data_IF_119334318206
#
_entry.id   IF_119334318206
#
_cell.length_a   1.000
_cell.length_b   1.000
_cell.length_c   1.000
_cell.angle_alpha   90.00
_cell.angle_beta   90.00
_cell.angle_gamma   90.00
#
_symmetry.space_group_name_H-M   'P 1'
#
loop_
_entity.id
_entity.type
_entity.pdbx_description
1 polymer ?
#
# COMPACT_ATOMS: atom_id res chain seq x y z
N UNK A 1 53.96 13.58 47.12
CA UNK A 1 54.03 13.18 46.22
C UNK A 1 52.32 13.19 46.09
N UNK A 2 51.91 14.02 45.22
CA UNK A 2 50.50 14.53 45.28
C UNK A 2 49.27 13.79 44.20
N UNK A 3 48.58 12.96 44.66
CA UNK A 3 47.73 12.62 44.06
C UNK A 3 46.41 13.83 43.39
N UNK A 4 46.75 14.20 42.53
CA UNK A 4 45.54 14.69 41.77
C UNK A 4 44.38 14.13 41.30
N UNK A 5 42.94 13.74 41.61
CA UNK A 5 41.83 13.00 41.21
C UNK A 5 41.33 14.48 40.28
N UNK A 6 41.13 13.64 38.80
CA UNK A 6 40.36 14.55 38.16
C UNK A 6 39.13 14.29 38.13
N UNK A 7 38.04 14.74 38.66
CA UNK A 7 36.69 14.22 38.42
C UNK A 7 36.46 14.74 37.15
N UNK A 8 36.25 14.15 35.87
CA UNK A 8 35.71 14.29 34.86
C UNK A 8 33.80 14.47 34.73
N UNK A 9 33.35 15.53 35.27
CA UNK A 9 32.08 15.79 35.01
C UNK A 9 31.48 16.07 33.82
N UNK A 10 31.04 14.61 32.93
CA UNK A 10 30.40 13.68 31.94
C UNK A 10 29.04 14.90 31.97
N UNK A 11 29.05 15.84 31.34
CA UNK A 11 27.52 16.14 31.06
C UNK A 11 26.97 15.64 30.14
N UNK A 12 25.65 14.68 30.41
CA UNK A 12 25.15 14.10 29.66
C UNK A 12 24.44 15.23 29.42
N UNK A 13 24.57 16.15 27.56
CA UNK A 13 23.43 16.89 27.36
C UNK A 13 22.31 16.15 26.42
N UNK A 14 21.39 16.11 27.96
CA UNK A 14 20.51 15.44 26.80
C UNK A 14 19.64 16.30 25.64
N UNK A 15 19.88 15.53 24.56
CA UNK A 15 19.68 15.64 23.36
C UNK A 15 17.54 16.30 23.52
N UNK A 16 17.53 17.53 23.10
CA UNK A 16 16.04 17.87 22.80
C UNK A 16 15.40 17.33 22.00
N UNK A 17 14.46 16.33 22.54
CA UNK A 17 13.61 15.80 21.53
C UNK A 17 13.01 16.76 20.58
N UNK A 18 13.54 16.87 19.33
CA UNK A 18 13.17 17.20 18.15
C UNK A 18 11.67 17.92 18.03
N UNK A 19 10.79 18.80 18.10
CA UNK A 19 9.78 19.01 17.84
C UNK A 19 8.85 17.88 16.83
N UNK A 20 7.58 17.43 16.97
CA UNK A 20 7.19 16.27 16.52
C UNK A 20 6.23 17.46 14.89
N UNK A 21 6.48 16.93 13.71
CA UNK A 21 5.63 17.69 12.89
C UNK A 21 3.99 17.78 13.14
N UNK A 22 3.19 18.34 13.19
CA UNK A 22 1.99 18.32 13.24
C UNK A 22 1.13 18.08 12.10
N UNK A 23 0.14 17.16 12.07
CA UNK A 23 -0.81 16.42 10.96
C UNK A 23 -1.91 16.95 11.13
N UNK A 24 -3.00 16.78 9.83
CA UNK A 24 -4.50 16.88 10.21
C UNK A 24 -4.61 15.34 9.62
N UNK A 25 -5.78 14.48 10.07
CA UNK A 25 -6.12 13.06 10.05
C UNK A 25 -7.43 13.43 9.27
N UNK A 26 -7.75 12.64 8.28
CA UNK A 26 -9.38 12.48 7.52
C UNK A 26 -9.49 11.07 7.26
N UNK A 27 -10.58 10.85 8.38
CA UNK A 27 -10.57 9.30 8.58
C UNK A 27 -12.44 9.07 8.47
N UNK A 28 -12.41 7.98 7.47
CA UNK A 28 -13.96 7.76 7.03
C UNK A 28 -14.55 6.83 8.92
N UNK A 29 -13.56 5.81 9.49
CA UNK A 29 -13.75 5.08 10.54
C UNK A 29 -12.76 4.76 11.31
N UNK A 30 -12.78 4.51 12.82
CA UNK A 30 -11.52 4.63 13.43
C UNK A 30 -11.93 3.26 14.60
N UNK A 31 -11.68 2.38 14.39
CA UNK A 31 -12.25 1.24 15.22
C UNK A 31 -10.65 0.27 15.17
N UNK A 32 -10.63 -0.80 16.15
CA UNK A 32 -9.59 -1.55 16.43
C UNK A 32 -9.65 -2.24 15.25
N UNK A 33 -7.82 -2.54 15.40
CA UNK A 33 -7.42 -3.21 13.45
C UNK A 33 -7.80 -2.92 12.64
N UNK A 34 -8.76 -1.61 12.45
CA UNK A 34 -8.77 -0.57 11.11
C UNK A 34 -7.42 -0.07 10.59
N UNK A 35 -7.87 0.39 9.12
CA UNK A 35 -6.63 1.04 8.54
C UNK A 35 -6.04 2.73 9.42
N UNK A 36 -6.75 3.06 10.35
CA UNK A 36 -6.30 4.34 10.98
C UNK A 36 -6.36 3.88 12.13
N UNK A 37 -6.33 2.28 13.03
CA UNK A 37 -5.58 1.81 14.02
C UNK A 37 -4.29 1.33 13.89
N UNK A 38 -4.19 0.90 12.54
CA UNK A 38 -2.80 1.07 12.13
C UNK A 38 -1.90 1.98 11.75
N UNK A 39 -1.99 3.07 10.82
CA UNK A 39 -1.17 3.96 10.41
C UNK A 39 -1.28 4.92 11.55
N UNK A 40 -2.57 5.55 12.33
CA UNK A 40 -2.09 6.73 13.05
C UNK A 40 -2.16 6.04 14.20
N UNK A 41 -2.08 5.29 14.60
CA UNK A 41 -1.57 4.24 16.20
C UNK A 41 -0.59 4.07 15.60
N UNK A 42 0.34 3.62 14.87
CA UNK A 42 1.77 3.91 14.58
C UNK A 42 2.35 5.39 14.72
N UNK A 43 1.88 6.32 14.21
CA UNK A 43 2.29 7.75 14.63
C UNK A 43 1.91 8.03 16.47
N UNK A 44 0.80 7.54 17.54
CA UNK A 44 0.61 7.61 18.48
C UNK A 44 1.26 6.71 19.41
N UNK A 45 1.60 5.35 19.01
CA UNK A 45 2.49 4.22 19.79
C UNK A 45 4.09 3.95 19.18
N UNK A 46 4.38 4.66 17.99
CA UNK A 46 5.75 4.13 17.51
C UNK A 46 5.53 3.09 17.14
N UNK A 47 6.71 3.21 15.99
CA UNK A 47 6.52 1.49 15.28
C UNK A 47 7.77 0.92 14.82
N UNK A 48 8.24 -0.20 14.24
CA UNK A 48 9.31 -0.59 13.99
C UNK A 48 9.85 -0.47 12.18
N UNK A 49 11.10 0.03 12.04
CA UNK A 49 11.39 0.74 10.80
C UNK A 49 13.02 -0.80 11.44
N UNK A 50 13.25 -1.27 10.07
CA UNK A 50 14.61 -2.19 9.96
C UNK A 50 14.99 -2.88 11.20
N UNK A 51 13.56 -3.31 11.81
CA UNK A 51 13.84 -4.76 13.10
C UNK A 51 14.21 -3.89 14.33
N UNK A 52 14.14 -2.32 14.40
CA UNK A 52 14.39 -1.07 15.43
C UNK A 52 13.39 -0.69 16.21
N UNK A 53 12.71 -0.46 17.57
CA UNK A 53 11.51 0.75 17.54
C UNK A 53 11.72 1.75 17.52
N UNK A 54 11.20 2.75 17.11
CA UNK A 54 11.18 4.52 17.17
C UNK A 54 9.63 4.77 16.91
N UNK A 55 10.09 6.19 17.70
CA UNK A 55 8.69 6.77 17.84
C UNK A 55 8.66 7.88 16.46
N UNK A 56 7.34 7.88 16.44
CA UNK A 56 6.91 9.18 15.59
C UNK A 56 7.79 10.34 15.32
N UNK A 57 7.85 10.80 14.51
CA UNK A 57 8.29 12.14 13.99
C UNK A 57 7.38 12.96 14.20
N UNK A 58 5.72 12.41 13.71
CA UNK A 58 5.05 13.01 13.63
C UNK A 58 4.02 13.29 14.85
N UNK A 59 2.70 14.29 14.98
CA UNK A 59 2.14 14.12 15.96
C UNK A 59 0.85 14.79 15.50
N UNK A 60 -0.57 14.13 15.44
CA UNK A 60 -1.79 14.11 14.94
C UNK A 60 -2.55 15.05 15.74
N UNK A 61 -2.75 16.52 14.97
CA UNK A 61 -2.89 17.83 15.84
C UNK A 61 -4.01 17.81 16.11
N UNK A 62 -4.85 17.38 14.77
CA UNK A 62 -6.67 17.36 14.63
C UNK A 62 -7.18 16.53 13.98
N UNK A 63 -8.15 15.93 13.64
CA UNK A 63 -9.00 14.56 13.43
C UNK A 63 -10.14 14.94 12.94
N UNK A 64 -10.51 14.61 11.66
CA UNK A 64 -12.02 14.93 10.79
C UNK A 64 -12.51 13.10 10.91
N UNK A 65 -13.51 12.74 11.90
CA UNK A 65 -13.83 11.37 11.66
C UNK A 65 -15.47 11.14 11.16
N UNK A 66 -15.75 11.18 9.97
CA UNK A 66 -16.86 10.75 9.37
C UNK A 66 -17.73 10.16 9.82
N UNK A 67 -17.46 8.44 10.15
CA UNK A 67 -18.52 8.19 11.18
C UNK A 67 -17.68 7.51 12.38
N UNK A 68 -18.61 7.41 13.50
CA UNK A 68 -18.18 6.50 14.26
C UNK A 68 -19.05 5.75 14.98
N UNK A 69 -18.88 4.30 14.29
CA UNK A 69 -19.54 3.03 14.73
C UNK A 69 -19.13 2.88 16.12
N UNK A 70 -20.33 1.87 16.36
CA UNK A 70 -20.55 1.57 18.09
C UNK A 70 -19.28 0.97 18.90
N UNK A 71 -18.22 0.44 17.56
CA UNK A 71 -16.45 0.10 18.26
C UNK A 71 -15.59 1.43 17.43
N UNK A 72 -16.31 2.47 17.62
CA UNK A 72 -15.16 3.37 17.16
C UNK A 72 -14.64 3.86 18.56
N UNK A 73 -12.95 3.80 18.56
CA UNK A 73 -12.17 4.06 19.19
C UNK A 73 -11.32 5.36 18.65
N UNK A 74 -11.63 6.09 17.60
CA UNK A 74 -11.25 7.20 17.42
C UNK A 74 -11.35 8.52 18.44
N UNK A 75 -12.16 8.94 19.01
CA UNK A 75 -12.73 9.66 20.05
C UNK A 75 -12.21 9.34 21.33
N UNK A 76 -11.90 7.97 21.64
CA UNK A 76 -11.19 7.73 22.71
C UNK A 76 -9.70 8.29 22.72
N UNK A 77 -9.10 8.09 21.58
CA UNK A 77 -7.76 8.71 21.23
C UNK A 77 -7.53 10.10 21.02
N UNK A 78 -8.71 10.20 20.11
CA UNK A 78 -8.64 11.87 20.46
C UNK A 78 -8.05 12.51 21.82
N UNK A 79 -9.22 11.98 22.67
CA UNK A 79 -8.98 12.48 23.90
C UNK A 79 -8.05 12.39 25.11
N UNK A 80 -7.41 11.16 24.89
CA UNK A 80 -6.18 10.58 25.18
C UNK A 80 -4.88 10.71 25.15
N UNK A 81 -4.47 11.53 23.68
CA UNK A 81 -3.59 12.27 22.91
C UNK A 81 -3.61 13.44 22.19
N UNK A 82 -4.88 14.51 23.53
CA UNK A 82 -5.21 15.54 22.99
C UNK A 82 -5.71 16.42 21.78
N UNK A 83 -5.71 15.60 20.59
CA UNK A 83 -6.33 15.71 19.27
C UNK A 83 -7.67 16.21 18.93
N UNK A 84 -7.39 17.39 18.26
CA UNK A 84 -8.63 18.21 18.32
C UNK A 84 -9.77 17.44 17.02
N UNK A 85 -10.72 17.22 17.58
CA UNK A 85 -11.94 16.37 16.48
C UNK A 85 -12.52 17.83 15.84
N UNK A 86 -12.27 17.57 14.69
CA UNK A 86 -13.12 18.92 13.57
C UNK A 86 -13.89 18.26 13.06
N UNK A 87 -15.19 19.36 13.41
CA UNK A 87 -16.61 18.85 12.54
C UNK A 87 -16.09 18.86 11.12
N UNK A 88 -15.61 19.03 10.21
CA UNK A 88 -15.25 19.22 8.92
C UNK A 88 -13.71 18.71 8.38
N UNK A 89 -13.42 18.45 7.04
CA UNK A 89 -12.64 18.37 6.89
C UNK A 89 -11.25 20.01 6.95
N UNK A 90 -12.31 20.83 6.26
CA UNK A 90 -10.95 22.27 6.31
C UNK A 90 -11.15 22.55 7.93
N UNK A 91 -12.00 22.26 8.77
CA UNK A 91 -11.66 22.49 10.54
C UNK A 91 -10.60 21.11 11.11
N UNK A 92 -10.12 20.33 10.34
CA UNK A 92 -9.43 19.47 10.35
C UNK A 92 -7.61 19.46 9.81
N UNK A 93 -7.87 21.12 8.89
CA UNK A 93 -6.70 21.50 8.06
C UNK A 93 -6.14 23.07 9.12
N UNK A 94 -5.93 22.85 10.09
CA UNK A 94 -5.48 24.35 10.78
C UNK A 94 -4.34 24.74 10.48
N UNK A 95 -3.98 26.02 10.75
CA UNK A 95 -2.70 26.42 11.08
C UNK A 95 -1.46 26.01 11.53
N UNK A 96 -0.17 26.06 11.20
CA UNK A 96 0.87 25.25 11.64
C UNK A 96 1.10 23.84 11.08
N UNK A 97 -0.25 22.80 10.68
CA UNK A 97 0.16 21.58 10.44
C UNK A 97 1.01 21.63 9.34
N UNK A 98 1.74 20.27 9.17
CA UNK A 98 3.05 20.29 7.95
C UNK A 98 2.57 18.94 6.68
N UNK A 99 1.09 18.24 7.15
CA UNK A 99 0.87 17.20 6.42
C UNK A 99 -0.80 17.15 6.42
N UNK A 100 -1.03 16.18 5.47
CA UNK A 100 -2.69 15.68 5.88
C UNK A 100 -2.57 14.29 5.81
N UNK A 101 -3.15 13.25 6.25
CA UNK A 101 -3.17 11.62 6.15
C UNK A 101 -4.79 11.91 5.76
N UNK A 102 -5.44 11.04 4.49
CA UNK A 102 -6.58 10.72 4.50
C UNK A 102 -6.40 9.29 4.56
N UNK A 103 -7.25 8.70 5.13
CA UNK A 103 -7.37 7.42 5.63
C UNK A 103 -8.98 7.19 5.32
N UNK A 104 -8.97 6.61 4.03
CA UNK A 104 -10.34 6.52 3.69
C UNK A 104 -11.25 5.36 3.14
N UNK A 105 -10.68 4.20 4.40
CA UNK A 105 -10.94 2.75 4.49
C UNK A 105 -11.50 2.47 5.83
N UNK A 106 -12.70 1.74 5.61
CA UNK A 106 -13.72 1.14 6.59
C UNK A 106 -14.74 1.97 6.55
N UNK A 107 -16.03 1.38 7.13
CA UNK A 107 -16.88 2.66 7.09
C UNK A 107 -18.14 1.54 6.28
N UNK A 108 -19.63 2.15 7.22
CA UNK A 108 -20.71 1.18 6.37
C UNK A 108 -21.05 2.54 4.68
N UNK A 109 -20.86 1.58 3.95
CA UNK A 109 -20.85 2.36 2.20
C UNK A 109 -21.40 1.02 1.60
N UNK A 110 -22.32 2.08 0.64
CA UNK A 110 -23.05 0.89 -0.08
C UNK A 110 -21.51 0.06 -1.73
N UNK A 111 -22.36 -0.80 -1.89
CA UNK A 111 -21.35 -1.18 -3.42
C UNK A 111 -22.06 -0.92 -4.30
N UNK A 112 -21.08 -0.80 -5.32
CA UNK A 112 -21.73 -0.77 -6.91
C UNK A 112 -22.14 -1.89 -7.22
N UNK A 113 -22.91 -1.95 -8.62
CA UNK A 113 -23.44 -3.22 -9.39
C UNK A 113 -22.09 -4.04 -9.13
N UNK A 114 -20.50 -3.66 -9.41
CA UNK A 114 -19.85 -4.23 -9.59
C UNK A 114 -19.17 -5.22 -8.42
N UNK A 115 -19.98 -4.77 -7.35
CA UNK A 115 -19.36 -5.16 -5.34
C UNK A 115 -18.43 -4.35 -5.24
N UNK A 116 -17.89 -3.22 -5.81
CA UNK A 116 -16.90 -2.48 -5.12
C UNK A 116 -17.69 -1.52 -4.01
N UNK A 117 -17.04 -1.34 -2.87
CA UNK A 117 -16.98 -0.57 -1.82
C UNK A 117 -17.38 1.27 -2.04
N UNK A 118 -18.09 1.45 -2.09
CA UNK A 118 -17.98 3.55 -2.40
C UNK A 118 -17.42 3.96 -1.25
N UNK A 119 -15.89 3.86 -0.97
CA UNK A 119 -15.67 4.98 -0.04
C UNK A 119 -15.35 6.14 -0.63
N UNK A 120 -15.53 7.10 0.42
CA UNK A 120 -15.76 8.78 -0.30
C UNK A 120 -14.37 9.41 -0.04
N UNK A 121 -13.10 8.53 -1.13
CA UNK A 121 -11.87 8.98 -0.39
C UNK A 121 -11.74 10.00 -1.95
N UNK A 122 -12.66 10.29 -3.11
CA UNK A 122 -12.29 11.32 -4.25
C UNK A 122 -12.78 12.33 -3.26
N UNK A 123 -14.14 12.42 -3.10
CA UNK A 123 -15.07 13.52 -2.19
C UNK A 123 -14.36 14.17 -0.80
N UNK A 124 -13.49 13.37 -0.16
CA UNK A 124 -12.64 13.93 1.02
C UNK A 124 -11.64 14.74 0.73
N UNK A 125 -10.49 13.91 -0.60
CA UNK A 125 -9.68 14.75 -1.39
C UNK A 125 -10.26 15.90 -1.92
N UNK A 126 -11.26 16.19 -2.64
CA UNK A 126 -11.48 17.69 -2.82
C UNK A 126 -11.87 18.33 -1.97
N UNK A 127 -12.58 17.93 -0.80
CA UNK A 127 -12.46 18.85 0.09
C UNK A 127 -11.14 19.02 1.02
N UNK A 128 -10.26 18.25 0.65
CA UNK A 128 -8.54 18.77 1.26
C UNK A 128 -7.97 19.70 0.13
N UNK A 129 -8.17 19.91 -1.24
CA UNK A 129 -7.57 20.51 -1.98
C UNK A 129 -8.30 21.20 -2.16
N UNK A 130 -9.57 21.96 -1.91
CA UNK A 130 -10.73 23.18 -1.39
C UNK A 130 -10.07 23.80 -0.93
N UNK A 131 -10.19 23.45 0.46
CA UNK A 131 -9.10 23.48 2.13
C UNK A 131 -7.69 24.32 1.58
N UNK A 132 -6.68 23.30 0.44
CA UNK A 132 -5.63 24.09 0.41
C UNK A 132 -5.64 25.41 -1.05
N UNK A 133 -6.76 25.57 -1.60
CA UNK A 133 -6.84 26.56 -2.34
C UNK A 133 -6.83 27.98 -1.61
N UNK A 134 -7.72 27.27 -0.41
CA UNK A 134 -8.41 28.46 0.43
C UNK A 134 -6.96 29.30 1.06
N UNK A 135 -6.39 28.33 1.89
CA UNK A 135 -5.59 28.74 2.88
C UNK A 135 -4.15 29.14 1.96
N UNK A 136 -4.44 29.42 0.73
CA UNK A 136 -3.00 29.21 -0.59
C UNK A 136 -2.12 28.39 -0.22
N UNK A 137 -2.33 27.33 0.19
CA UNK A 137 -1.38 26.42 1.00
C UNK A 137 -1.23 24.37 0.46
N UNK A 138 -1.00 24.66 -0.32
CA UNK A 138 -1.05 22.69 -0.11
C UNK A 138 0.28 22.01 0.69
N UNK A 139 -0.30 20.58 1.14
CA UNK A 139 0.79 19.98 2.05
C UNK A 139 0.88 18.67 1.58
N UNK A 140 2.02 18.15 1.84
CA UNK A 140 1.84 16.59 1.70
C UNK A 140 1.14 15.75 2.35
N UNK A 141 0.42 15.13 1.32
CA UNK A 141 -0.68 14.12 1.50
C UNK A 141 -0.55 12.82 1.34
N UNK A 142 -0.99 12.08 2.34
CA UNK A 142 -1.03 10.44 2.73
C UNK A 142 -2.19 10.18 1.91
N UNK A 143 -2.79 9.12 1.44
CA UNK A 143 -4.21 8.47 0.92
C UNK A 143 -3.61 7.11 0.88
N UNK A 144 -4.52 7.12 1.97
CA UNK A 144 -4.21 4.92 2.09
C UNK A 144 -5.03 4.58 0.92
N UNK A 145 -4.91 3.09 0.23
CA UNK A 145 -4.76 2.69 -0.48
C UNK A 145 -5.30 3.46 -2.03
N UNK A 146 -5.94 2.54 -2.67
CA UNK A 146 -5.82 3.35 -4.02
C UNK A 146 -6.96 4.62 -4.33
N UNK A 147 -6.94 5.09 -4.91
CA UNK A 147 -7.89 6.63 -5.21
C UNK A 147 -9.34 6.76 -5.04
N UNK A 148 -9.53 5.78 -6.13
CA UNK A 148 -11.04 5.65 -6.64
C UNK A 148 -11.65 4.35 -6.95
N UNK A 149 -12.69 3.86 -6.73
CA UNK A 149 -13.86 3.29 -7.69
C UNK A 149 -13.43 3.72 -9.30
N UNK A 150 -13.15 4.64 -9.28
CA UNK A 150 -13.29 5.19 -10.95
C UNK A 150 -12.37 6.00 -11.36
N UNK A 151 -11.90 5.64 -12.76
CA UNK A 151 -10.51 6.23 -13.48
C UNK A 151 -10.40 7.93 -13.45
N UNK A 152 -11.49 8.16 -14.12
CA UNK A 152 -12.05 9.95 -13.86
C UNK A 152 -11.46 10.25 -12.77
N UNK A 153 -11.55 9.86 -11.65
CA UNK A 153 -12.23 10.48 -9.88
C UNK A 153 -10.38 9.92 -9.35
N UNK A 154 -10.12 9.28 -9.37
CA UNK A 154 -8.55 8.43 -9.36
C UNK A 154 -7.75 9.49 -10.25
N UNK A 155 -7.44 9.91 -11.44
CA UNK A 155 -6.85 11.00 -12.17
C UNK A 155 -7.08 11.68 -11.73
N UNK A 156 -8.22 12.52 -11.49
CA UNK A 156 -8.48 14.01 -10.98
C UNK A 156 -7.53 14.06 -9.80
N UNK A 157 -7.60 13.12 -8.70
CA UNK A 157 -6.95 13.25 -7.24
C UNK A 157 -5.22 13.14 -7.77
N UNK A 158 -4.69 12.67 -8.59
CA UNK A 158 -3.21 12.64 -9.40
C UNK A 158 -3.11 14.11 -9.63
N UNK A 159 -3.92 15.12 -10.26
CA UNK A 159 -4.02 15.79 -11.02
C UNK A 159 -3.47 17.02 -10.25
N UNK A 160 -4.56 17.01 -9.10
CA UNK A 160 -4.49 18.06 -8.11
C UNK A 160 -3.02 18.28 -7.50
N UNK A 161 -2.52 17.01 -7.01
CA UNK A 161 -1.51 16.81 -6.49
C UNK A 161 -0.18 18.09 -7.73
N UNK A 162 -0.38 17.41 -9.13
CA UNK A 162 0.17 18.18 -9.73
C UNK A 162 0.22 19.66 -9.91
N UNK A 163 -0.72 19.89 -10.44
CA UNK A 163 -1.81 21.28 -10.38
C UNK A 163 -0.88 22.24 -8.92
N UNK A 164 -1.56 21.91 -8.03
CA UNK A 164 -1.20 22.39 -6.78
C UNK A 164 0.24 21.97 -5.81
N UNK A 165 1.50 21.30 -6.88
CA UNK A 165 2.15 21.38 -6.36
C UNK A 165 2.79 20.68 -5.18
N UNK A 166 1.78 19.71 -4.32
CA UNK A 166 2.13 19.06 -2.95
C UNK A 166 2.69 17.82 -3.36
N UNK A 167 3.14 16.84 -2.50
CA UNK A 167 3.88 15.42 -2.55
C UNK A 167 2.79 14.90 -2.07
N UNK A 168 2.77 13.54 -3.31
CA UNK A 168 1.31 12.37 -3.25
C UNK A 168 2.10 11.18 -2.62
N UNK A 169 1.67 10.90 -1.48
CA UNK A 169 2.00 9.35 -1.16
C UNK A 169 1.17 8.65 -1.22
N UNK A 170 0.60 7.39 -1.48
CA UNK A 170 -0.43 6.27 -1.49
C UNK A 170 -0.27 5.02 -1.55
N UNK A 171 -1.10 4.37 -1.73
CA UNK A 171 -1.13 2.95 -1.97
C UNK A 171 -1.00 1.98 -0.74
N UNK A 172 -0.59 0.52 -1.27
CA UNK A 172 -0.57 -0.43 -0.40
C UNK A 172 0.93 -1.01 0.69
N UNK A 173 0.60 -0.21 1.91
CA UNK A 173 2.00 -0.89 2.65
C UNK A 173 2.46 -2.39 2.11
N UNK A 174 1.84 -3.04 1.68
CA UNK A 174 2.56 -4.43 0.93
C UNK A 174 3.92 -4.45 0.17
N UNK A 175 3.57 -3.29 -1.01
CA UNK A 175 5.24 -3.04 -1.43
C UNK A 175 6.16 -2.59 -0.65
N UNK A 176 5.80 -2.22 0.14
CA UNK A 176 6.88 -1.72 1.33
C UNK A 176 7.57 -2.32 2.57
N UNK A 177 6.43 -3.67 3.10
CA UNK A 177 7.11 -4.67 3.76
C UNK A 177 7.89 -5.50 3.69
N UNK A 178 8.65 -6.35 4.51
CA UNK A 178 9.31 -7.19 4.94
C UNK A 178 9.35 -8.39 3.42
N UNK A 179 10.15 -8.67 2.47
CA UNK A 179 10.62 -9.97 1.81
C UNK A 179 11.35 -10.93 2.02
N UNK A 180 10.87 -12.04 1.74
CA UNK A 180 11.80 -13.52 1.80
C UNK A 180 12.22 -14.07 0.42
N UNK A 181 13.07 -14.11 0.17
CA UNK A 181 14.37 -13.50 0.31
C UNK A 181 13.87 -12.27 -0.08
N UNK A 182 15.02 -11.05 0.76
CA UNK A 182 15.58 -9.64 0.31
C UNK A 182 15.27 -9.51 -1.32
N UNK A 183 14.03 -10.04 -1.95
CA UNK A 183 14.91 -9.19 -3.05
C UNK A 183 14.63 -8.07 -3.21
N UNK A 184 15.79 -7.30 -4.11
CA UNK A 184 15.97 -6.03 -5.05
C UNK A 184 16.05 -6.48 -6.19
N UNK A 185 14.97 -6.27 -6.82
CA UNK A 185 15.65 -6.60 -8.61
C UNK A 185 16.19 -4.96 -9.28
N UNK A 186 17.10 -5.11 -9.79
CA UNK A 186 17.90 -3.90 -10.48
C UNK A 186 16.69 -3.00 -11.64
N UNK A 187 17.02 -2.06 -11.84
CA UNK A 187 15.96 -0.82 -12.42
C UNK A 187 16.60 -1.79 -13.72
N UNK A 188 15.71 -1.58 -15.27
CA UNK A 188 16.22 -2.28 -16.18
C UNK A 188 16.37 -3.90 -16.54
N UNK A 189 15.89 -4.56 -15.81
CA UNK A 189 15.76 -5.53 -15.60
C UNK A 189 14.79 -6.24 -16.58
N UNK A 190 15.58 -7.11 -17.23
CA UNK A 190 14.97 -7.65 -18.67
C UNK A 190 13.95 -8.77 -18.56
N UNK A 191 12.87 -8.70 -17.74
CA UNK A 191 11.73 -9.46 -16.92
C UNK A 191 11.26 -9.52 -18.29
N UNK A 192 10.99 -11.35 -18.79
CA UNK A 192 10.60 -12.21 -20.08
C UNK A 192 9.08 -12.61 -19.44
N UNK A 193 9.15 -13.10 -18.30
CA UNK A 193 7.63 -13.53 -17.22
C UNK A 193 7.68 -13.75 -15.82
N UNK A 194 6.32 -12.84 -15.87
CA UNK A 194 6.28 -12.62 -13.98
C UNK A 194 5.06 -12.81 -13.73
N UNK A 195 4.95 -13.88 -12.89
CA UNK A 195 3.80 -14.67 -11.98
C UNK A 195 3.64 -13.93 -10.45
N UNK A 196 2.75 -13.29 -9.94
CA UNK A 196 2.23 -13.00 -8.67
C UNK A 196 1.43 -13.99 -8.19
N UNK A 197 1.00 -13.82 -6.58
CA UNK A 197 -0.24 -14.29 -6.00
C UNK A 197 -0.21 -13.52 -5.08
N UNK A 198 -2.09 -13.39 -4.28
CA UNK A 198 -2.20 -12.51 -3.73
C UNK A 198 -3.56 -13.79 -3.27
N UNK A 199 -4.08 -13.14 -1.85
CA UNK A 199 -5.48 -13.63 -1.17
C UNK A 199 -6.42 -12.53 -1.05
N UNK A 200 -7.95 -12.97 -0.69
CA UNK A 200 -8.81 -12.21 0.01
C UNK A 200 -9.68 -11.45 -1.31
N UNK A 201 -10.42 -10.78 -1.17
CA UNK A 201 -11.97 -10.25 -1.85
C UNK A 201 -11.20 -9.43 -3.36
N UNK A 202 -12.00 -9.58 -4.20
CA UNK A 202 -11.49 -9.05 -5.55
C UNK A 202 -11.31 -7.89 -5.62
N UNK A 203 -11.90 -7.03 -4.92
CA UNK A 203 -11.58 -5.57 -5.70
C UNK A 203 -10.22 -5.18 -4.38
N UNK A 204 -10.95 -4.79 -3.22
CA UNK A 204 -10.28 -4.55 -1.90
C UNK A 204 -8.87 -5.23 -1.88
N UNK A 205 -8.75 -6.53 -1.94
CA UNK A 205 -7.39 -7.61 -1.42
C UNK A 205 -6.94 -7.12 -3.42
N UNK A 206 -7.48 -7.23 -3.98
CA UNK A 206 -6.99 -7.51 -5.48
C UNK A 206 -6.26 -6.39 -5.64
N UNK A 207 -6.48 -5.23 -5.09
CA UNK A 207 -5.97 -3.89 -5.43
C UNK A 207 -4.60 -4.06 -4.60
N UNK A 208 -4.31 -4.89 -3.49
CA UNK A 208 -2.94 -4.79 -2.51
C UNK A 208 -1.81 -5.84 -3.79
N UNK A 209 -2.50 -7.21 -4.26
CA UNK A 209 -2.13 -8.04 -5.34
C UNK A 209 -1.57 -7.13 -6.51
N UNK A 210 -2.20 -6.58 -7.32
CA UNK A 210 -2.18 -5.53 -8.48
C UNK A 210 -0.64 -4.65 -8.02
N UNK A 211 -1.19 -3.97 -6.81
CA UNK A 211 -0.07 -2.90 -6.81
C UNK A 211 1.59 -3.77 -6.32
N UNK A 212 1.11 -4.99 -5.36
CA UNK A 212 2.45 -5.43 -5.08
C UNK A 212 2.98 -5.91 -5.97
N UNK A 213 2.87 -6.67 -7.01
CA UNK A 213 3.17 -7.23 -8.34
C UNK A 213 3.65 -5.85 -9.48
N UNK A 214 3.26 -5.12 -9.26
CA UNK A 214 3.62 -3.66 -10.24
C UNK A 214 4.66 -2.98 -9.47
N UNK A 215 5.11 -3.16 -8.01
CA UNK A 215 6.17 -2.75 -7.84
C UNK A 215 7.40 -3.17 -8.10
N UNK A 216 7.03 -4.44 -8.55
CA UNK A 216 8.58 -5.60 -9.20
C UNK A 216 8.61 -5.40 -10.48
N UNK A 217 7.39 -5.11 -11.07
CA UNK A 217 7.96 -5.49 -13.01
C UNK A 217 7.71 -3.88 -13.23
N UNK A 218 7.19 -2.67 -12.54
CA UNK A 218 7.71 -1.27 -13.04
C UNK A 218 9.61 -1.41 -13.07
N UNK A 219 10.17 -2.48 -12.76
CA UNK A 219 11.68 -2.15 -13.21
C UNK A 219 12.27 -2.57 -14.07
N UNK A 220 11.03 -3.31 -14.76
CA UNK A 220 11.54 -3.62 -15.72
C UNK A 220 12.00 -2.73 -16.49
N UNK A 221 13.04 -3.25 -17.77
CA UNK A 221 13.85 -2.56 -19.32
C UNK A 221 12.57 -1.61 -19.37
N UNK A 222 13.12 -0.62 -20.39
CA UNK A 222 12.52 0.55 -20.70
C UNK A 222 11.48 1.20 -19.21
N UNK A 223 10.92 0.21 -18.12
CA UNK A 223 10.61 1.49 -16.85
C UNK A 223 8.90 0.91 -17.25
N UNK A 224 7.80 1.54 -16.32
CA UNK A 224 6.54 1.85 -16.77
C UNK A 224 6.09 2.24 -17.70
N UNK A 225 5.26 1.99 -18.71
CA UNK A 225 4.75 2.26 -20.16
C UNK A 225 3.01 2.35 -19.81
N UNK A 226 2.67 1.70 -18.88
CA UNK A 226 1.11 1.58 -18.79
C UNK A 226 0.78 0.34 -19.38
N UNK A 227 -0.67 0.20 -19.41
CA UNK A 227 -1.31 -1.17 -20.13
C UNK A 227 -2.25 -1.11 -21.39
N UNK A 228 -2.27 -2.18 -21.80
CA UNK A 228 -3.01 -1.99 -22.96
C UNK A 228 -4.68 -2.88 -22.96
N UNK A 229 -4.83 -3.55 -22.13
CA UNK A 229 -5.89 -4.53 -21.42
C UNK A 229 -5.54 -5.47 -20.19
N UNK A 230 -6.39 -5.71 -20.21
CA UNK A 230 -6.97 -6.63 -18.89
C UNK A 230 -7.61 -7.37 -18.65
N UNK A 231 -7.56 -8.77 -18.29
CA UNK A 231 -8.59 -9.33 -18.40
C UNK A 231 -8.62 -10.19 -16.52
N UNK A 232 -10.05 -10.85 -16.51
CA UNK A 232 -10.34 -11.58 -14.59
C UNK A 232 -10.60 -12.57 -15.31
N UNK A 233 -10.33 -14.21 -14.95
CA UNK A 233 -10.62 -15.32 -15.18
C UNK A 233 -11.08 -15.41 -13.34
N UNK A 234 -11.91 -16.09 -13.96
CA UNK A 234 -12.48 -16.57 -12.44
C UNK A 234 -12.64 -18.46 -12.51
N UNK A 235 -13.16 -18.84 -11.52
CA UNK A 235 -13.50 -20.11 -11.12
C UNK A 235 -12.63 -21.48 -11.79
N UNK A 236 -13.28 -22.54 -12.67
CA UNK A 236 -12.63 -23.53 -13.08
C UNK A 236 -11.45 -23.23 -13.69
N UNK A 237 -11.85 -22.44 -14.88
CA UNK A 237 -11.52 -21.66 -16.25
C UNK A 237 -9.83 -20.98 -15.76
N UNK A 238 -9.82 -20.64 -14.53
CA UNK A 238 -8.21 -20.61 -14.13
C UNK A 238 -7.44 -21.08 -14.02
N UNK A 239 -7.46 -22.60 -13.27
CA UNK A 239 -7.01 -24.00 -13.53
C UNK A 239 -6.09 -24.10 -14.88
N UNK A 240 -8.01 -24.31 -15.89
CA UNK A 240 -7.20 -25.09 -17.30
C UNK A 240 -6.67 -23.83 -17.71
N UNK A 241 -6.39 -22.02 -18.06
CA UNK A 241 -5.72 -21.25 -18.31
C UNK A 241 -4.27 -21.99 -17.96
N UNK A 242 -3.88 -22.23 -16.60
CA UNK A 242 -2.76 -22.85 -15.85
C UNK A 242 -2.14 -24.06 -16.76
N UNK A 243 -2.90 -24.99 -16.75
CA UNK A 243 -2.78 -26.19 -17.76
C UNK A 243 -2.04 -25.68 -18.85
N UNK A 244 -2.82 -24.82 -19.64
CA UNK A 244 -2.43 -24.54 -21.22
C UNK A 244 -1.11 -23.28 -21.00
N UNK A 245 -0.84 -23.03 -19.94
CA UNK A 245 0.41 -21.99 -19.79
C UNK A 245 1.19 -22.65 -18.79
N UNK A 246 1.81 -23.53 -18.72
CA UNK A 246 3.03 -24.01 -17.87
C UNK A 246 3.99 -23.47 -17.58
N UNK A 247 4.15 -22.87 -17.66
CA UNK A 247 5.69 -21.58 -17.24
C UNK A 247 5.03 -20.40 -16.48
N UNK A 248 3.80 -20.23 -16.78
CA UNK A 248 2.76 -19.69 -15.73
C UNK A 248 2.66 -20.75 -13.67
N UNK A 249 2.47 -21.49 -14.29
CA UNK A 249 2.11 -22.77 -13.43
C UNK A 249 3.65 -23.49 -12.37
N UNK A 250 4.59 -23.22 -13.11
CA UNK A 250 5.82 -23.46 -12.47
C UNK A 250 6.27 -21.74 -11.90
N UNK A 251 6.06 -20.99 -12.16
CA UNK A 251 6.44 -19.37 -12.07
C UNK A 251 5.48 -19.24 -10.22
N UNK A 252 4.40 -19.58 -10.20
CA UNK A 252 3.19 -19.77 -9.09
C UNK A 252 4.03 -20.71 -8.59
N UNK A 253 4.48 -21.80 -8.42
CA UNK A 253 5.10 -22.70 -7.95
C UNK A 253 6.31 -22.48 -7.18
N UNK A 254 7.23 -21.28 -7.67
CA UNK A 254 8.09 -20.91 -7.64
C UNK A 254 8.00 -19.37 -6.51
N UNK A 255 7.17 -18.93 -6.94
CA UNK A 255 6.57 -17.32 -6.23
C UNK A 255 6.15 -18.17 -4.65
N UNK A 256 5.50 -19.48 -4.42
CA UNK A 256 5.14 -19.69 -3.09
C UNK A 256 6.00 -20.28 -2.34
N UNK A 257 7.19 -20.89 -2.72
CA UNK A 257 8.91 -21.54 -2.40
C UNK A 257 8.89 -20.68 -0.81
N UNK A 258 9.08 -20.05 -0.57
CA UNK A 258 8.89 -18.93 0.84
C UNK A 258 7.84 -18.70 1.81
N UNK A 259 6.47 -18.79 1.11
CA UNK A 259 5.52 -18.50 1.93
C UNK A 259 5.09 -19.58 3.43
N UNK A 260 5.61 -19.39 4.45
CA UNK A 260 5.48 -19.99 5.72
C UNK A 260 3.59 -20.46 5.87
N UNK A 261 2.55 -19.26 5.40
CA UNK A 261 1.63 -19.20 5.22
C UNK A 261 0.84 -20.24 4.86
N UNK A 262 1.29 -21.14 3.41
CA UNK A 262 0.80 -21.74 2.63
C UNK A 262 -0.03 -23.14 3.94
N UNK A 263 -1.54 -23.46 3.15
CA UNK A 263 -2.11 -24.62 3.79
C UNK A 263 -1.77 -25.84 2.79
N UNK A 264 -1.35 -27.00 3.48
CA UNK A 264 -1.22 -28.22 3.12
C UNK A 264 -2.14 -29.03 1.89
N UNK A 265 -1.91 -29.70 0.69
CA UNK A 265 -2.77 -29.93 0.02
C UNK A 265 -2.45 -29.53 -1.67
N UNK A 266 -3.35 -29.71 -2.28
CA UNK A 266 -3.01 -29.19 -3.48
C UNK A 266 -3.97 -27.84 -3.42
N UNK A 267 -3.32 -26.90 -4.07
CA UNK A 267 -3.88 -25.62 -4.30
C UNK A 267 -5.24 -25.80 -5.05
N UNK A 268 -5.70 -26.31 -6.17
CA UNK A 268 -7.33 -26.67 -6.89
C UNK A 268 -8.05 -26.92 -5.50
N UNK A 269 -7.54 -27.74 -4.61
CA UNK A 269 -8.54 -28.19 -3.81
C UNK A 269 -8.78 -26.92 -2.51
N UNK A 270 -7.78 -26.08 -1.91
CA UNK A 270 -7.80 -25.26 -1.14
C UNK A 270 -8.39 -24.22 -1.52
N UNK A 271 -8.67 -23.86 -3.13
CA UNK A 271 -8.77 -22.47 -3.47
C UNK A 271 -10.91 -22.64 -4.02
N UNK A 272 -11.36 -22.45 -3.29
CA UNK A 272 -12.98 -22.55 -3.54
C UNK A 272 -13.32 -21.77 -4.74
N UNK A 273 -12.87 -20.63 -5.07
CA UNK A 273 -13.18 -19.44 -5.96
C UNK A 273 -11.67 -18.87 -6.23
N UNK A 274 -11.00 -19.58 -7.38
CA UNK A 274 -10.00 -18.93 -7.75
C UNK A 274 -10.03 -17.57 -8.30
N UNK A 275 -8.92 -16.49 -8.85
CA UNK A 275 -9.23 -15.51 -9.71
C UNK A 275 -7.94 -15.75 -10.38
N UNK A 276 -7.96 -15.11 -11.68
CA UNK A 276 -6.81 -15.01 -12.37
C UNK A 276 -6.51 -13.56 -12.89
N UNK A 277 -5.49 -12.57 -12.81
CA UNK A 277 -5.97 -11.47 -13.48
C UNK A 277 -4.69 -11.36 -14.43
N UNK A 278 -4.80 -11.47 -15.77
CA UNK A 278 -4.40 -11.17 -16.65
C UNK A 278 -3.82 -9.64 -16.93
N UNK A 279 -2.32 -9.22 -17.22
CA UNK A 279 -2.56 -7.88 -17.24
C UNK A 279 -1.55 -7.79 -18.21
N UNK A 280 -2.43 -6.50 -20.14
CA UNK A 280 -1.22 -6.79 -21.07
C UNK A 280 -0.30 -5.43 -21.00
N UNK A 281 1.04 -5.64 -20.50
CA UNK A 281 1.30 -4.57 -20.27
C UNK A 281 2.13 -3.85 -21.95
N UNK A 282 1.72 -2.63 -22.32
CA UNK A 282 2.35 -1.75 -23.36
C UNK A 282 3.83 -2.40 -23.93
N UNK A 283 4.52 -2.71 -22.91
CA UNK A 283 6.23 -3.33 -23.09
C UNK A 283 6.14 -4.46 -23.75
N UNK A 284 4.84 -5.25 -23.83
CA UNK A 284 4.86 -6.49 -24.72
C UNK A 284 4.57 -7.69 -23.16
N UNK A 285 4.88 -7.21 -22.23
CA UNK A 285 4.80 -8.64 -20.70
C UNK A 285 3.50 -8.73 -20.86
N UNK A 286 3.07 -9.99 -20.78
CA UNK A 286 2.18 -10.05 -19.78
C UNK A 286 2.50 -10.89 -18.16
N UNK A 287 1.67 -9.81 -17.40
CA UNK A 287 1.97 -10.14 -16.02
C UNK A 287 0.67 -11.40 -16.09
N UNK A 288 0.67 -12.28 -14.84
CA UNK A 288 -0.05 -12.77 -14.38
C UNK A 288 -0.15 -12.69 -12.74
N UNK A 289 -1.05 -12.58 -12.18
CA UNK A 289 -1.41 -12.27 -10.72
C UNK A 289 -2.59 -13.27 -10.18
N UNK A 290 -2.31 -14.36 -9.46
CA UNK A 290 -3.26 -15.65 -8.53
C UNK A 290 -3.93 -15.02 -7.71
N UNK A 291 -5.42 -15.01 -7.72
CA UNK A 291 -5.94 -14.73 -5.98
C UNK A 291 -6.15 -15.94 -5.73
N UNK A 292 -5.42 -16.18 -4.35
CA UNK A 292 -5.51 -18.33 -4.13
C UNK A 292 -6.32 -17.79 -2.93
N UNK A 293 -6.62 -17.03 -2.49
CA UNK A 293 -7.86 -17.41 -0.84
C UNK A 293 -8.59 -18.88 -0.65
N UNK A 294 -7.92 -19.25 0.58
CA UNK A 294 -7.51 -20.38 1.41
C UNK A 294 -6.56 -20.98 1.42
N UNK A 295 -5.65 -20.57 0.40
CA UNK A 295 -4.16 -21.60 0.00
C UNK A 295 -2.98 -20.46 0.97
N UNK A 296 -3.24 -19.60 0.95
CA UNK A 296 -2.40 -18.94 1.25
C UNK A 296 -2.28 -17.25 2.35
N UNK A 297 -1.90 -16.75 2.86
CA UNK A 297 -2.07 -15.64 4.03
C UNK A 297 -1.16 -14.41 3.48
N UNK A 298 -0.55 -14.63 2.71
CA UNK A 298 0.68 -13.82 2.07
C UNK A 298 0.58 -13.53 0.60
N UNK A 299 1.74 -12.85 0.27
CA UNK A 299 1.45 -12.29 -1.16
C UNK A 299 2.91 -13.19 -1.44
N UNK A 300 3.01 -13.34 -2.85
CA UNK A 300 4.41 -13.90 -3.40
C UNK A 300 4.73 -13.21 -5.23
N UNK A 301 5.84 -13.74 -5.22
CA UNK A 301 6.27 -13.07 -6.96
C UNK A 301 7.14 -14.12 -6.85
N UNK A 302 7.64 -14.40 -8.50
CA UNK A 302 8.41 -14.48 -9.13
C UNK A 302 8.33 -13.99 -10.35
N UNK A 303 9.71 -13.96 -10.85
CA UNK A 303 10.50 -13.60 -12.49
C UNK A 303 11.29 -14.46 -13.34
N UNK A 304 11.46 -14.66 -14.63
CA UNK A 304 12.36 -15.22 -15.62
C UNK A 304 12.84 -13.62 -16.08
N UNK A 305 14.20 -13.76 -15.79
CA UNK A 305 14.95 -12.71 -15.62
C UNK A 305 16.08 -13.16 -17.49
N UNK A 306 15.98 -12.49 -17.89
CA UNK A 306 17.23 -12.65 -19.09
C UNK A 306 18.74 -13.15 -18.73
N UNK A 307 19.03 -14.23 -19.14
CA UNK A 307 20.87 -14.31 -18.68
C UNK A 307 20.36 -14.94 -17.03
N UNK A 308 19.50 -15.19 -16.46
CA UNK A 308 19.57 -16.01 -15.27
C UNK A 308 19.03 -17.13 -15.39
N UNK A 309 19.20 -18.40 -14.81
CA UNK A 309 19.15 -20.04 -14.92
C UNK A 309 18.15 -19.95 -13.65
N UNK A 310 17.79 -19.27 -12.88
CA UNK A 310 16.60 -19.41 -12.00
C UNK A 310 15.63 -17.89 -11.47
N UNK A 311 14.39 -18.07 -11.68
CA UNK A 311 13.67 -17.33 -11.35
C UNK A 311 13.76 -16.16 -10.47
N UNK A 312 13.85 -15.08 -10.28
CA UNK A 312 14.06 -14.37 -8.81
C UNK A 312 12.41 -14.67 -8.42
N UNK A 313 12.55 -14.95 -7.10
CA UNK A 313 11.15 -14.94 -6.55
C UNK A 313 11.80 -14.59 -4.51
N UNK A 314 10.49 -14.18 -4.24
CA UNK A 314 10.34 -13.57 -2.60
C UNK A 314 8.95 -13.83 -2.63
N UNK A 315 8.59 -13.95 -1.32
CA UNK A 315 7.35 -13.51 -0.53
C UNK A 315 7.56 -12.40 0.35
N UNK A 316 5.80 -11.52 0.21
CA UNK A 316 5.43 -10.70 1.66
C UNK A 316 5.22 -10.59 2.44
N UNK A 317 5.97 -10.97 3.55
CA UNK A 317 5.48 -11.15 4.59
C UNK A 317 4.62 -9.92 5.64
N UNK A 318 3.14 -11.11 5.62
CA UNK A 318 2.02 -9.99 6.38
C UNK A 318 2.39 -10.45 7.52
N UNK A 319 1.92 -9.58 8.38
CA UNK A 319 2.02 -10.47 10.29
C UNK A 319 0.03 -10.23 10.27
N UNK A 320 -0.43 -11.24 10.70
CA UNK A 320 -1.64 -10.87 11.82
C UNK A 320 -1.72 -11.12 12.80
N UNK A 321 -1.52 -9.79 13.24
CA UNK A 321 -1.47 -9.47 14.70
C UNK A 321 -1.06 -8.19 14.84
N UNK A 322 -0.51 -7.66 16.24
CA UNK A 322 -0.04 -6.21 16.59
C UNK A 322 1.20 -6.53 16.76
N UNK A 323 2.09 -5.63 15.92
CA UNK A 323 1.86 -4.45 16.11
C UNK A 323 1.70 -3.83 14.52
N UNK A 324 0.89 -4.92 13.95
CA UNK A 324 0.75 -4.80 12.06
C UNK A 324 1.95 -4.63 11.22
N UNK A 325 3.24 -5.39 11.69
CA UNK A 325 4.13 -4.44 10.70
C UNK A 325 4.50 -4.19 9.68
N UNK A 326 3.45 -4.91 8.49
CA UNK A 326 3.28 -4.62 7.45
C UNK A 326 2.86 -3.23 7.00
N UNK A 327 2.17 -2.33 7.98
CA UNK A 327 2.18 -1.16 8.24
C UNK A 327 3.42 0.15 8.10
N UNK A 328 4.03 -0.94 8.61
CA UNK A 328 5.14 0.12 9.19
C UNK A 328 6.16 0.74 8.18
N UNK A 329 6.92 -0.08 7.21
CA UNK A 329 7.28 0.27 5.87
C UNK A 329 6.13 1.54 5.41
N UNK A 330 5.18 1.71 5.45
CA UNK A 330 4.61 3.19 4.65
C UNK A 330 4.04 3.95 5.52
N UNK A 331 3.87 3.80 7.26
CA UNK A 331 3.89 5.01 8.21
C UNK A 331 5.91 5.66 8.34
N UNK A 332 6.55 4.77 7.73
CA UNK A 332 7.96 5.78 7.78
C UNK A 332 8.11 6.28 6.20
N UNK A 333 7.71 6.06 5.53
CA UNK A 333 7.50 6.98 3.98
C UNK A 333 6.62 8.21 4.33
N UNK A 334 5.81 7.75 4.74
CA UNK A 334 4.49 8.83 4.99
C UNK A 334 5.29 9.86 6.08
N UNK A 335 5.93 9.71 6.85
CA UNK A 335 6.39 10.35 7.84
C UNK A 335 7.80 11.15 7.50
N UNK A 336 8.52 10.64 6.47
CA UNK A 336 9.86 10.99 5.73
C UNK A 336 9.25 11.95 4.33
N UNK A 337 7.92 11.21 3.76
CA UNK A 337 7.57 12.37 2.83
C UNK A 337 6.83 13.92 3.87
N UNK A 338 6.26 13.92 4.89
CA UNK A 338 5.99 15.14 5.17
C UNK A 338 7.04 15.75 5.85
N UNK A 339 8.05 14.94 6.38
CA UNK A 339 9.35 15.80 7.37
C UNK A 339 10.27 16.84 6.15
N UNK A 340 10.00 16.03 4.64
CA UNK A 340 11.16 15.85 4.02
C UNK A 340 10.49 17.33 2.86
N UNK A 341 8.89 17.14 2.74
CA UNK A 341 8.07 17.77 1.45
C UNK A 341 8.73 17.21 0.69
N UNK A 342 9.05 16.08 0.45
CA UNK A 342 9.42 15.61 -1.17
C UNK A 342 8.59 14.20 -1.24
N UNK A 343 8.52 13.47 -2.39
CA UNK A 343 8.04 12.12 -2.73
C UNK A 343 9.16 11.41 -3.28
N UNK A 344 8.89 10.11 -2.51
CA UNK A 344 9.88 8.88 -1.88
C UNK A 344 9.80 7.96 -3.74
N UNK A 345 8.58 7.34 -3.64
CA UNK A 345 7.81 6.94 -5.16
C UNK A 345 7.30 7.20 -6.03
N UNK A 346 6.85 7.24 -6.99
CA UNK A 346 6.19 7.39 -7.94
C UNK A 346 4.92 7.52 -7.47
N UNK A 347 3.66 8.44 -7.07
CA UNK A 347 2.44 8.25 -6.61
C UNK A 347 1.55 7.74 -8.30
N UNK A 348 2.40 7.63 -9.20
CA UNK A 348 1.62 6.68 -11.11
C UNK A 348 1.30 6.18 -10.66
N UNK A 349 2.41 4.60 -9.33
CA UNK A 349 2.01 3.35 -9.44
C UNK A 349 0.61 2.84 -9.14
N UNK A 350 0.53 3.70 -8.04
CA UNK A 350 -0.95 3.81 -7.01
C UNK A 350 -1.99 4.41 -8.35
N UNK A 351 -1.50 5.07 -8.80
CA UNK A 351 -2.76 5.70 -10.15
C UNK A 351 -3.23 4.36 -11.19
N UNK A 352 -1.49 3.77 -11.66
CA UNK A 352 -1.68 2.84 -12.30
C UNK A 352 -2.70 1.77 -12.27
N UNK A 353 -2.56 1.17 -10.74
CA UNK A 353 -2.60 0.21 -10.32
C UNK A 353 -4.69 0.13 -10.01
N UNK A 354 -4.91 1.68 -9.57
CA UNK A 354 -6.56 2.15 -9.21
C UNK A 354 -6.87 1.75 -10.58
N UNK A 355 -6.52 2.58 -11.89
CA UNK A 355 -7.25 1.69 -12.89
C UNK A 355 -7.25 0.60 -13.48
N UNK A 356 -6.19 -0.29 -13.08
CA UNK A 356 -5.91 -1.44 -13.40
C UNK A 356 -7.07 -2.55 -12.71
N UNK A 357 -7.61 -2.10 -11.71
CA UNK A 357 -8.01 -2.85 -10.81
C UNK A 357 -9.89 -2.56 -10.57
N UNK A 358 -9.89 -1.11 -11.33
CA UNK A 358 -11.12 -0.84 -12.08
C UNK A 358 -11.19 -1.41 -12.97
N UNK A 359 -10.25 -1.91 -14.31
CA UNK A 359 -10.47 -2.40 -15.11
C UNK A 359 -11.00 -4.01 -15.17
N UNK A 360 -10.16 -4.19 -14.47
CA UNK A 360 -10.43 -6.25 -14.09
C UNK A 360 -11.96 -6.08 -13.09
N UNK A 361 -12.38 -5.46 -12.60
CA UNK A 361 -13.93 -5.38 -11.78
C UNK A 361 -14.66 -5.51 -13.32
N UNK A 362 -14.11 -4.45 -14.09
CA UNK A 362 -14.96 -4.31 -16.04
C UNK A 362 -14.91 -5.57 -16.20
N UNK A 363 -14.47 -5.97 -16.31
CA UNK A 363 -13.63 -7.93 -16.97
C UNK A 363 -14.90 -8.91 -16.50
N UNK A 364 -14.54 -9.08 -15.00
CA UNK A 364 -15.45 -9.86 -14.27
C UNK A 364 -16.83 -9.22 -14.14
N UNK A 365 -17.23 -8.18 -13.97
CA UNK A 365 -18.51 -7.82 -14.27
C UNK A 365 -18.86 -8.40 -15.53
N UNK A 366 -18.30 -8.28 -16.77
CA UNK A 366 -18.90 -8.93 -18.20
C UNK A 366 -18.01 -10.30 -18.15
N UNK A 367 -18.07 -10.69 -17.04
CA UNK A 367 -17.88 -12.38 -17.52
C UNK A 367 -16.42 -12.98 -17.83
N UNK A 368 -15.54 -12.13 -17.64
CA UNK A 368 -14.07 -12.89 -17.79
C UNK A 368 -13.85 -11.87 -19.29
N UNK A 369 -14.28 -11.22 -20.13
CA UNK A 369 -13.96 -10.31 -21.10
C UNK A 369 -12.99 -9.73 -20.71
N UNK A 370 -12.41 -9.62 -21.96
CA UNK A 370 -10.99 -8.98 -22.04
C UNK A 370 -11.15 -7.34 -22.16
N UNK A 371 -10.60 -6.61 -21.43
CA UNK A 371 -11.27 -4.74 -20.99
C UNK A 371 -9.52 -4.58 -21.63
N UNK A 372 -10.00 -3.34 -23.21
CA UNK A 372 -8.79 -2.88 -23.21
C UNK A 372 -9.04 -1.07 -22.56
N UNK A 373 -7.33 -1.12 -22.37
CA UNK A 373 -7.22 0.39 -21.26
C UNK A 373 -6.38 1.04 -21.86
N UNK A 374 -7.25 1.97 -23.17
CA UNK A 374 -5.74 2.76 -23.26
C UNK A 374 -5.77 3.76 -22.75
N UNK A 375 -6.78 4.22 -21.65
CA UNK A 375 -6.64 5.50 -20.98
C UNK A 375 -5.24 5.00 -19.87
N UNK A 376 -5.26 3.71 -19.20
CA UNK A 376 -3.93 3.47 -18.79
C UNK A 376 -2.50 3.71 -19.40
N UNK A 377 -2.36 4.24 -20.07
CA UNK A 377 -1.24 4.71 -20.58
C UNK A 377 -0.49 5.73 -19.69
N UNK A 378 -0.14 5.34 -18.42
CA UNK A 378 0.48 5.87 -17.16
C UNK A 378 2.03 5.64 -17.55
N UNK A 379 2.74 6.73 -17.59
CA UNK A 379 4.58 6.30 -17.94
C UNK A 379 5.15 6.60 -16.63
N UNK A 380 6.06 6.41 -16.22
CA UNK A 380 6.90 6.76 -14.94
C UNK A 380 8.50 5.85 -14.93
N UNK A 381 9.32 6.01 -13.68
CA UNK A 381 10.22 5.63 -13.52
C UNK A 381 10.44 4.96 -11.72
N UNK A 382 10.53 3.59 -11.84
CA UNK A 382 10.45 3.40 -10.73
C UNK A 382 11.96 4.14 -9.74
N UNK A 383 11.66 4.40 -8.94
CA UNK A 383 13.21 5.05 -7.77
C UNK A 383 13.91 4.13 -7.67
N UNK A 384 15.22 4.56 -7.46
CA UNK A 384 16.38 3.59 -7.78
C UNK A 384 16.79 2.53 -6.42
N UNK A 385 16.35 2.74 -5.52
CA UNK A 385 16.07 1.51 -4.24
C UNK A 385 14.47 1.01 -4.30
N UNK A 386 14.19 -0.38 -4.09
CA UNK A 386 12.87 -0.23 -3.26
C UNK A 386 13.01 0.14 -1.89
N UNK A 387 11.85 0.07 -1.23
CA UNK A 387 11.92 1.15 -0.41
C UNK A 387 10.86 0.27 1.27
N UNK A 388 11.54 -0.92 0.94
CA UNK A 388 10.90 -2.14 1.64
C UNK A 388 11.58 -2.10 3.19
N UNK A 389 11.39 -2.65 3.93
CA UNK A 389 11.91 -2.88 5.48
C UNK A 389 12.62 -3.93 4.95
N UNK A 390 13.66 -3.90 5.61
CA UNK A 390 15.01 -5.00 5.78
C UNK A 390 15.01 -5.51 7.21
N UNK A 391 15.58 -6.23 7.84
CA UNK A 391 15.83 -7.02 9.19
C UNK A 391 15.09 -8.12 9.27
N UNK A 392 14.76 -8.13 10.42
CA UNK A 392 14.34 -9.18 11.38
C UNK A 392 13.14 -8.75 11.34
N UNK A 393 12.04 -9.59 11.70
CA UNK A 393 10.63 -9.56 12.09
C UNK A 393 10.31 -9.01 12.86
N UNK A 394 9.53 -8.00 13.44
CA UNK A 394 9.05 -7.46 15.05
C UNK A 394 8.15 -8.75 15.84
N UNK A 395 8.50 -8.70 16.93
CA UNK A 395 7.60 -9.24 17.82
C UNK A 395 6.48 -9.03 17.48
N UNK A 396 5.43 -10.17 17.53
CA UNK A 396 3.69 -9.72 17.05
C UNK A 396 2.79 -10.72 18.25
N UNK A 397 1.64 -10.43 18.62
CA UNK A 397 0.84 -11.08 19.16
C UNK A 397 -0.20 -11.45 17.61
N UNK A 398 0.17 -13.04 17.75
CA UNK A 398 -0.80 -13.64 16.71
C UNK A 398 -2.14 -13.63 16.94
N UNK A 399 -2.77 -12.61 15.56
CA UNK A 399 -4.55 -12.74 16.27
C UNK A 399 -4.73 -14.20 15.68
N UNK A 400 -5.15 -14.93 16.52
CA UNK A 400 -6.08 -16.53 15.87
C UNK A 400 -7.48 -16.09 14.88
N UNK A 401 -7.16 -15.89 13.95
CA UNK A 401 -8.57 -15.43 12.88
C UNK A 401 -9.31 -16.65 13.04
#
# INVERSE_FOLDING_TARGET
MDRRTFLAVGGATALAAQPRARIGAIVTAYYRNSHADVFLGNMLRGYYWNGKPRNSGLEIASMYLEQAPANDIGKSEAGKHSITLARTVREAIIPGIRGVALIGEHGEYPNNDKGQKLYPRYELMEKIVQAYRENGRALPTFVDKHFSTEWNKAKQMYDWSRELRFPLIAGTSLTLTLRRPELELELESPIQRAVGYFYGGKEAYGYHGVEVFQSMVERRKGGETGLNWVKCVEGKEVWKWSDDNPWARNLLEEAMRYDDSLKRGRVEENVDQPMLFLLGYRSGLLGVMYMLTGQTQQAGFAAEIEGQAQPAVCSYITQWGRPWSHGNGLSYWVEQTILQNKEFYPPERTLLATGTIEALMNSSFKKGEKVETPHLNVRYRAQRESLFMRGPLPPYDRVRV
#
